data_IF_584330634529
#
_entry.id   IF_584330634529
#
_cell.length_a   1.000
_cell.length_b   1.000
_cell.length_c   1.000
_cell.angle_alpha   90.00
_cell.angle_beta   90.00
_cell.angle_gamma   90.00
#
_symmetry.space_group_name_H-M   'P 1'
#
loop_
_entity.id
_entity.type
_entity.pdbx_description
1 polymer ?
#
# COMPACT_ATOMS: atom_id res chain seq x y z
N UNK A 1 11.06 -6.05 35.68
CA UNK A 1 9.70 -4.70 35.55
C UNK A 1 11.05 -3.62 34.91
N UNK A 2 10.05 -3.80 33.52
CA UNK A 2 11.61 -2.37 32.79
C UNK A 2 10.28 -1.07 32.95
N UNK A 3 11.33 -0.17 33.60
CA UNK A 3 11.12 1.30 34.38
C UNK A 3 10.25 1.72 33.16
N UNK A 4 9.27 2.37 33.73
CA UNK A 4 7.98 2.97 32.62
C UNK A 4 9.23 4.32 32.15
N UNK A 5 9.62 4.75 31.17
CA UNK A 5 10.02 5.99 30.43
C UNK A 5 9.44 7.23 31.17
N UNK A 6 9.49 8.63 31.69
CA UNK A 6 9.12 9.38 32.14
C UNK A 6 8.43 9.91 30.80
N UNK A 7 8.47 9.49 29.58
CA UNK A 7 8.17 10.21 28.21
C UNK A 7 7.33 9.05 27.61
N UNK A 8 6.95 7.87 27.74
CA UNK A 8 6.94 6.52 27.05
C UNK A 8 5.32 7.09 26.62
N UNK A 9 4.46 7.69 26.82
CA UNK A 9 3.23 8.01 26.05
C UNK A 9 3.57 9.22 24.76
N UNK A 10 4.67 9.89 24.99
CA UNK A 10 4.84 11.21 24.01
C UNK A 10 5.51 9.79 23.00
N UNK A 11 6.50 9.36 23.27
CA UNK A 11 7.19 8.41 22.42
C UNK A 11 6.49 7.44 21.51
N UNK A 12 5.47 6.27 22.51
CA UNK A 12 4.30 5.80 21.63
C UNK A 12 3.96 6.31 20.23
N UNK A 13 3.26 7.80 20.90
CA UNK A 13 2.55 8.69 20.00
C UNK A 13 3.71 9.26 18.59
N UNK A 14 4.42 9.65 19.13
CA UNK A 14 5.87 10.40 18.40
C UNK A 14 6.06 9.26 16.97
N UNK A 15 6.51 8.18 17.42
CA UNK A 15 6.68 7.09 16.60
C UNK A 15 5.18 6.46 15.88
N UNK A 16 4.34 6.94 15.77
CA UNK A 16 2.75 6.71 15.25
C UNK A 16 3.17 7.88 14.22
N UNK A 17 3.73 8.72 14.07
CA UNK A 17 3.82 9.52 13.26
C UNK A 17 4.47 9.62 11.90
N UNK A 18 4.14 10.40 10.87
CA UNK A 18 5.10 9.95 9.47
C UNK A 18 5.67 11.16 9.12
N UNK A 19 6.68 11.18 8.32
CA UNK A 19 7.46 11.93 7.93
C UNK A 19 6.68 13.05 7.22
N UNK A 20 5.84 12.67 6.37
CA UNK A 20 5.28 13.98 5.91
C UNK A 20 3.81 14.38 6.62
N UNK A 21 3.84 13.64 7.53
CA UNK A 21 3.04 14.45 8.76
C UNK A 21 4.08 15.45 9.51
N UNK A 22 5.36 15.39 9.99
CA UNK A 22 6.21 15.96 10.95
C UNK A 22 6.97 16.96 9.85
N UNK A 23 7.43 16.87 8.20
CA UNK A 23 7.80 17.84 7.77
C UNK A 23 6.28 18.94 7.20
N UNK A 24 5.60 18.44 6.87
CA UNK A 24 4.25 19.82 7.01
C UNK A 24 4.14 20.60 8.77
N UNK A 25 4.26 20.14 9.27
CA UNK A 25 4.02 20.44 10.77
C UNK A 25 5.43 21.25 11.34
N UNK A 26 6.43 21.35 10.50
CA UNK A 26 7.60 21.92 10.80
C UNK A 26 7.59 23.46 9.71
N UNK A 27 6.72 23.04 8.29
CA UNK A 27 6.82 23.88 7.67
C UNK A 27 5.37 24.69 8.03
N UNK A 28 4.59 24.54 9.21
CA UNK A 28 3.63 25.62 9.23
C UNK A 28 3.78 26.02 10.78
N UNK A 29 4.66 25.90 11.49
CA UNK A 29 4.72 26.09 12.96
C UNK A 29 5.15 27.50 13.37
N UNK A 30 4.80 28.31 14.45
CA UNK A 30 5.16 29.37 14.78
C UNK A 30 5.47 29.66 16.05
N UNK A 31 6.19 28.54 16.48
CA UNK A 31 6.58 28.84 17.91
C UNK A 31 7.73 29.83 18.44
N UNK A 32 7.37 30.66 19.22
CA UNK A 32 8.36 31.51 20.36
C UNK A 32 8.93 30.38 21.02
N UNK A 33 8.71 29.43 21.88
CA UNK A 33 9.24 28.48 22.63
C UNK A 33 10.10 27.97 21.36
N UNK A 34 11.22 27.90 22.01
CA UNK A 34 12.55 26.89 21.22
C UNK A 34 12.43 25.33 21.44
N UNK A 35 11.98 25.32 22.89
CA UNK A 35 11.98 23.97 23.37
C UNK A 35 10.91 23.16 22.70
N UNK A 36 9.70 23.85 22.14
CA UNK A 36 8.37 22.98 21.73
C UNK A 36 9.15 22.98 19.77
N UNK A 37 9.90 23.63 19.26
CA UNK A 37 10.54 23.79 18.22
C UNK A 37 11.65 22.69 18.49
N UNK A 38 12.63 22.05 19.17
CA UNK A 38 13.70 21.12 19.05
C UNK A 38 13.00 19.86 19.17
N UNK A 39 12.02 19.94 20.41
CA UNK A 39 10.93 18.68 20.67
C UNK A 39 10.72 18.24 18.97
N UNK A 40 9.77 18.98 18.30
CA UNK A 40 9.25 18.81 17.15
C UNK A 40 10.41 18.06 16.18
N UNK A 41 11.56 19.01 16.02
CA UNK A 41 12.35 18.39 15.31
C UNK A 41 13.21 17.29 15.58
N UNK A 42 13.38 17.13 16.82
CA UNK A 42 13.44 16.04 17.25
C UNK A 42 12.19 14.66 16.86
N UNK A 43 10.78 14.87 17.08
CA UNK A 43 9.94 14.11 16.82
C UNK A 43 10.58 13.66 14.72
N UNK A 44 10.87 14.65 13.94
CA UNK A 44 10.78 14.46 13.04
C UNK A 44 11.88 13.87 12.35
N UNK A 45 13.03 14.07 12.84
CA UNK A 45 14.39 13.06 13.06
C UNK A 45 14.10 11.24 12.85
N UNK A 46 13.01 11.43 14.41
CA UNK A 46 13.10 10.29 14.57
C UNK A 46 11.52 9.24 13.89
N UNK A 47 10.90 10.55 13.40
CA UNK A 47 10.08 9.80 12.46
C UNK A 47 10.86 9.57 10.98
N UNK A 48 11.90 10.27 10.55
CA UNK A 48 12.10 10.11 9.24
C UNK A 48 13.33 8.75 9.57
N UNK A 49 13.99 8.79 10.51
CA UNK A 49 14.84 7.60 10.83
C UNK A 49 13.89 5.99 10.98
N UNK A 50 14.38 5.20 10.37
CA UNK A 50 13.90 4.02 10.42
C UNK A 50 14.32 3.28 11.62
N UNK A 51 15.78 2.89 11.58
CA UNK A 51 16.51 2.12 12.94
C UNK A 51 16.43 2.76 13.91
N UNK A 52 17.04 4.50 14.07
CA UNK A 52 17.53 5.15 14.67
C UNK A 52 16.96 5.72 15.70
N UNK A 53 16.68 5.71 16.84
CA UNK A 53 16.01 6.37 17.80
C UNK A 53 16.59 7.44 18.84
N UNK A 54 16.17 8.56 18.86
CA UNK A 54 17.51 9.55 19.93
C UNK A 54 16.35 9.46 20.51
N UNK A 55 16.46 9.63 22.18
CA UNK A 55 15.50 9.58 23.40
C UNK A 55 15.52 11.27 23.64
N UNK A 56 14.02 11.43 23.72
CA UNK A 56 13.49 12.77 24.22
C UNK A 56 14.18 13.17 25.36
N UNK A 57 14.47 14.33 25.88
CA UNK A 57 14.77 15.51 27.44
C UNK A 57 14.05 15.29 28.26
N UNK A 58 14.31 14.65 29.25
CA UNK A 58 13.19 14.31 30.09
C UNK A 58 13.85 15.16 31.60
N UNK A 59 14.51 16.25 31.03
CA UNK A 59 14.81 17.09 31.99
C UNK A 59 13.82 18.07 31.84
N UNK A 60 13.21 18.41 29.98
CA UNK A 60 12.14 19.35 29.68
C UNK A 60 10.91 19.12 30.69
N UNK A 61 10.08 20.35 31.11
CA UNK A 61 8.77 19.99 31.72
C UNK A 61 7.75 19.45 30.79
N UNK A 62 6.86 18.27 31.42
CA UNK A 62 6.29 17.29 30.75
C UNK A 62 4.64 17.74 30.19
N UNK A 63 4.52 19.02 30.43
CA UNK A 63 3.44 20.12 29.90
C UNK A 63 3.81 20.57 28.42
N UNK A 64 4.95 20.45 28.18
CA UNK A 64 5.25 21.23 26.60
C UNK A 64 5.70 19.81 25.92
N UNK A 65 5.37 18.35 26.25
CA UNK A 65 5.03 17.16 25.10
C UNK A 65 3.58 16.99 25.26
N UNK A 66 2.86 17.51 26.37
CA UNK A 66 1.32 17.12 26.34
C UNK A 66 0.76 18.36 25.61
N UNK A 67 1.37 19.53 25.82
CA UNK A 67 0.89 20.65 24.80
C UNK A 67 0.96 20.38 23.55
N UNK A 68 2.66 20.54 22.80
CA UNK A 68 2.72 19.72 21.23
C UNK A 68 1.84 18.58 21.06
N UNK A 69 2.05 17.46 21.87
CA UNK A 69 0.87 16.18 21.24
C UNK A 69 -0.14 16.88 20.70
N UNK A 70 -1.10 17.65 21.74
CA UNK A 70 -2.33 17.98 21.54
C UNK A 70 -2.30 19.09 19.74
N UNK A 71 -1.25 20.33 20.14
CA UNK A 71 -1.13 20.91 19.15
C UNK A 71 -1.09 20.29 17.74
N UNK A 72 -0.19 19.18 17.61
CA UNK A 72 -0.04 18.14 16.84
C UNK A 72 -1.16 17.50 15.68
N UNK A 73 -1.98 16.86 17.06
CA UNK A 73 -3.33 16.00 16.66
C UNK A 73 -4.31 17.23 15.81
N UNK A 74 -4.23 18.04 16.63
CA UNK A 74 -5.28 19.58 16.23
C UNK A 74 -5.10 19.52 14.90
N UNK A 75 -3.58 20.29 14.45
CA UNK A 75 -3.18 20.73 13.06
C UNK A 75 -3.04 19.77 12.28
N UNK A 76 -2.86 18.27 12.21
CA UNK A 76 -3.04 16.88 11.32
C UNK A 76 -4.67 17.01 11.36
N UNK A 77 -5.48 16.76 11.94
CA UNK A 77 -7.45 16.78 11.82
C UNK A 77 -7.42 17.70 10.98
N UNK A 78 -7.35 19.52 10.99
CA UNK A 78 -7.30 20.38 10.45
C UNK A 78 -7.36 20.26 9.19
N UNK A 79 -6.19 19.65 8.50
CA UNK A 79 -5.89 19.04 6.91
C UNK A 79 -6.18 17.73 6.66
N UNK A 80 -7.08 16.74 7.49
CA UNK A 80 -7.01 15.43 6.96
C UNK A 80 -8.44 15.53 6.15
N UNK A 81 -8.49 15.26 4.94
CA UNK A 81 -9.47 15.08 3.64
C UNK A 81 -10.69 14.09 4.54
N UNK A 82 -9.78 13.09 4.85
CA UNK A 82 -11.10 11.72 5.55
C UNK A 82 -11.81 12.44 6.91
N UNK A 83 -11.14 13.42 8.03
CA UNK A 83 -12.14 14.14 8.96
C UNK A 83 -12.95 14.77 7.93
N UNK A 84 -12.79 15.93 6.97
CA UNK A 84 -13.39 16.60 6.82
C UNK A 84 -14.36 15.88 5.82
N UNK A 85 -14.34 14.57 5.23
CA UNK A 85 -15.69 14.22 4.35
C UNK A 85 -16.49 13.53 5.81
N UNK A 86 -16.02 12.89 6.83
CA UNK A 86 -16.54 12.39 7.44
C UNK A 86 -17.54 13.28 7.91
N UNK A 87 -17.14 14.51 8.59
CA UNK A 87 -17.94 15.74 8.90
C UNK A 87 -18.95 16.16 8.14
N UNK A 88 -18.97 15.81 6.73
CA UNK A 88 -19.55 16.15 5.56
C UNK A 88 -20.90 15.48 5.87
N UNK A 89 -20.77 13.96 5.88
CA UNK A 89 -21.51 13.21 5.63
C UNK A 89 -22.79 13.12 6.97
N UNK A 90 -21.86 13.20 8.13
CA UNK A 90 -22.92 13.59 9.21
C UNK A 90 -23.85 14.48 8.86
N UNK A 91 -23.21 16.61 8.53
CA UNK A 91 -23.46 17.18 8.06
C UNK A 91 -24.81 16.84 6.83
N UNK A 92 -24.64 16.08 6.15
CA UNK A 92 -25.77 15.35 5.08
C UNK A 92 -26.94 15.02 6.14
N UNK A 93 -26.59 13.81 6.45
CA UNK A 93 -27.36 13.32 7.43
C UNK A 93 -28.22 14.01 8.19
N UNK A 94 -27.55 14.96 8.97
CA UNK A 94 -28.34 15.63 9.68
C UNK A 94 -29.36 16.63 9.38
N UNK A 95 -28.82 16.77 8.38
CA UNK A 95 -30.00 17.64 7.36
C UNK A 95 -30.78 16.99 6.90
N UNK A 96 -30.89 16.26 6.30
CA UNK A 96 -31.62 15.16 5.76
C UNK A 96 -32.60 14.52 6.36
N UNK A 97 -32.60 14.65 8.12
CA UNK A 97 -33.23 13.69 8.77
C UNK A 97 -33.93 14.83 10.23
N UNK A 98 -33.29 16.37 9.46
CA UNK A 98 -34.27 17.42 10.44
C UNK A 98 -33.48 17.63 11.89
N UNK A 99 -32.10 16.76 11.67
CA UNK A 99 -31.62 17.01 13.49
C UNK A 99 -30.46 18.06 13.19
N UNK A 100 -30.42 18.76 12.07
CA UNK A 100 -28.76 19.69 12.84
C UNK A 100 -29.22 20.45 13.15
N UNK A 101 -28.05 20.71 14.36
CA UNK A 101 -28.33 21.77 15.14
C UNK A 101 -27.62 22.66 15.02
N UNK A 102 -27.40 23.52 15.45
CA UNK A 102 -27.37 25.15 15.60
C UNK A 102 -25.19 25.26 15.25
N UNK A 103 -25.00 24.67 16.23
CA UNK A 103 -23.30 25.26 16.08
C UNK A 103 -23.23 24.18 14.70
N UNK A 104 -23.37 23.16 13.90
CA UNK A 104 -23.39 22.95 13.09
C UNK A 104 -23.83 23.69 11.72
N UNK A 105 -24.73 24.03 11.69
CA UNK A 105 -25.30 24.72 11.21
C UNK A 105 -23.88 26.64 10.52
N UNK A 106 -23.63 26.71 11.79
CA UNK A 106 -22.38 27.45 11.84
C UNK A 106 -21.66 27.21 11.15
N UNK A 107 -21.01 25.86 11.36
CA UNK A 107 -19.81 25.85 10.94
C UNK A 107 -19.48 25.37 9.43
N UNK A 108 -21.13 24.73 9.19
CA UNK A 108 -21.40 24.49 7.62
C UNK A 108 -21.02 25.81 6.49
N UNK A 109 -21.91 27.40 7.10
CA UNK A 109 -21.85 28.36 6.71
C UNK A 109 -20.25 28.71 6.85
N UNK A 110 -19.47 28.78 7.87
CA UNK A 110 -18.18 28.44 8.25
C UNK A 110 -17.44 28.12 6.94
N UNK A 111 -17.84 27.03 6.40
CA UNK A 111 -17.12 26.16 5.48
C UNK A 111 -17.20 26.54 3.96
N UNK A 112 -18.75 26.64 3.72
CA UNK A 112 -18.86 27.47 2.71
C UNK A 112 -18.08 28.30 1.87
N UNK A 113 -18.21 29.27 3.23
CA UNK A 113 -17.14 30.69 3.05
C UNK A 113 -15.63 30.63 2.53
N UNK A 114 -15.32 29.64 2.87
CA UNK A 114 -13.76 29.45 2.65
C UNK A 114 -13.37 28.25 1.68
N UNK A 115 -14.51 27.53 1.32
CA UNK A 115 -14.59 26.67 0.13
C UNK A 115 -14.34 27.43 -1.12
N UNK A 116 -13.06 26.37 -1.86
CA UNK A 116 -13.07 26.86 -3.40
C UNK A 116 -13.32 25.61 -4.64
N UNK A 117 -12.87 25.64 -5.90
CA UNK A 117 -13.06 24.46 -6.48
C UNK A 117 -12.00 23.69 -6.30
N UNK A 118 -11.08 24.18 -6.04
CA UNK A 118 -9.73 23.15 -5.86
C UNK A 118 -9.37 22.49 -4.41
N UNK A 119 -10.60 22.98 -3.26
CA UNK A 119 -10.63 21.90 -2.18
C UNK A 119 -10.82 20.76 -2.67
N UNK A 120 -10.39 19.59 -1.62
CA UNK A 120 -10.23 17.77 -2.07
C UNK A 120 -11.66 17.61 -2.30
N UNK A 121 -12.66 17.86 -1.52
CA UNK A 121 -14.03 17.67 -1.33
C UNK A 121 -14.86 18.91 -1.95
N UNK A 122 -14.75 19.33 -2.69
CA UNK A 122 -15.23 20.45 -3.32
C UNK A 122 -16.75 20.19 -4.06
N UNK A 123 -16.79 18.85 -4.52
CA UNK A 123 -18.29 18.44 -4.94
C UNK A 123 -18.79 18.16 -3.93
N UNK A 124 -18.91 17.37 -3.13
CA UNK A 124 -19.40 16.57 -2.29
C UNK A 124 -19.82 18.31 -1.10
N UNK A 125 -19.36 19.22 -0.86
CA UNK A 125 -19.34 20.23 -0.03
C UNK A 125 -20.59 20.85 -1.12
N UNK A 126 -20.81 21.17 -2.43
CA UNK A 126 -21.53 21.69 -3.11
C UNK A 126 -22.92 21.24 -3.19
N UNK A 127 -23.02 19.23 -3.17
CA UNK A 127 -23.99 18.56 -2.95
C UNK A 127 -24.88 18.75 -1.44
N UNK A 128 -23.62 18.75 -0.62
CA UNK A 128 -24.51 19.49 0.79
C UNK A 128 -25.06 20.89 0.77
N UNK A 129 -24.32 21.45 0.30
CA UNK A 129 -24.90 22.99 0.27
C UNK A 129 -26.31 23.41 -0.72
N UNK A 130 -26.35 22.18 -1.90
CA UNK A 130 -27.46 21.94 -2.70
C UNK A 130 -28.71 21.91 -1.49
N UNK A 131 -28.29 20.59 -0.67
CA UNK A 131 -29.41 20.03 0.35
C UNK A 131 -29.34 21.13 1.23
N UNK A 132 -28.72 21.40 1.73
CA UNK A 132 -29.22 22.47 2.49
C UNK A 132 -29.85 23.88 2.68
N UNK A 133 -29.27 24.03 0.99
CA UNK A 133 -30.43 25.29 0.32
C UNK A 133 -31.77 24.91 0.24
N UNK A 134 -31.90 23.68 0.18
CA UNK A 134 -33.25 23.34 -0.01
C UNK A 134 -34.09 23.29 1.72
N UNK A 135 -32.90 22.95 2.89
CA UNK A 135 -33.85 23.08 4.15
C UNK A 135 -34.02 24.49 4.33
N UNK A 136 -33.22 25.44 4.77
CA UNK A 136 -33.36 26.64 4.86
C UNK A 136 -34.45 27.46 4.22
N UNK A 137 -34.90 26.82 2.45
CA UNK A 137 -35.63 27.57 2.04
C UNK A 137 -37.31 27.22 2.75
N UNK A 138 -37.50 25.80 2.84
CA UNK A 138 -38.78 25.54 3.62
C UNK A 138 -38.79 25.84 4.72
N UNK A 139 -37.43 26.10 5.39
CA UNK A 139 -37.74 27.04 6.52
C UNK A 139 -37.90 28.52 7.04
N UNK A 140 -37.69 29.02 5.58
CA UNK A 140 -37.50 30.52 5.48
C UNK A 140 -36.67 31.33 6.24
N UNK A 141 -35.91 30.65 6.08
CA UNK A 141 -34.23 30.77 6.86
C UNK A 141 -33.49 31.95 5.59
N UNK A 142 -33.94 33.34 5.38
CA UNK A 142 -33.65 33.77 4.28
C UNK A 142 -31.81 34.29 4.06
N UNK A 143 -31.68 34.41 5.34
CA UNK A 143 -29.83 35.56 5.65
C UNK A 143 -28.91 34.13 5.52
N UNK A 144 -29.47 32.84 5.92
CA UNK A 144 -28.66 31.98 5.68
C UNK A 144 -28.45 31.19 3.78
N UNK A 145 -29.95 31.51 3.90
CA UNK A 145 -30.22 31.02 2.34
C UNK A 145 -29.49 31.89 1.51
N UNK A 146 -29.48 33.13 1.47
CA UNK A 146 -28.85 33.70 0.43
C UNK A 146 -26.93 33.80 0.47
N UNK A 147 -26.40 33.14 1.96
CA UNK A 147 -25.17 33.08 1.54
C UNK A 147 -25.07 31.68 1.15
N UNK A 148 -25.87 30.92 1.10
CA UNK A 148 -25.45 29.41 0.24
C UNK A 148 -26.31 29.82 -0.96
N UNK A 149 -27.61 30.11 -1.58
CA UNK A 149 -27.52 30.83 -2.89
C UNK A 149 -26.11 31.08 -3.36
N UNK A 150 -25.09 32.66 -2.89
CA UNK A 150 -24.79 32.90 -4.02
C UNK A 150 -23.18 31.87 -3.79
N UNK A 151 -22.60 31.34 -2.98
CA UNK A 151 -21.68 30.32 -2.82
C UNK A 151 -22.47 29.32 -4.43
N UNK A 152 -23.23 28.66 -4.51
CA UNK A 152 -23.66 27.71 -5.62
C UNK A 152 -23.82 28.85 -6.70
N UNK A 153 -24.18 29.72 -6.90
CA UNK A 153 -24.53 30.47 -7.90
C UNK A 153 -22.85 30.74 -8.51
N UNK A 154 -21.98 31.28 -7.16
CA UNK A 154 -20.80 31.44 -7.60
C UNK A 154 -19.77 29.99 -8.68
N UNK A 155 -20.40 29.03 -8.01
CA UNK A 155 -19.38 27.97 -8.06
C UNK A 155 -20.15 26.24 -9.11
N UNK A 156 -21.17 26.71 -9.72
CA UNK A 156 -22.01 26.09 -10.20
C UNK A 156 -21.09 25.49 -11.77
N UNK A 157 -20.73 26.37 -12.55
CA UNK A 157 -19.88 26.00 -13.51
C UNK A 157 -19.08 24.73 -13.29
N UNK A 158 -18.00 24.99 -11.95
CA UNK A 158 -17.15 24.54 -11.64
C UNK A 158 -17.60 23.06 -11.30
N UNK A 159 -19.39 23.25 -10.50
CA UNK A 159 -19.06 21.55 -10.10
C UNK A 159 -19.57 20.79 -11.31
N UNK A 160 -19.88 22.07 -12.49
CA UNK A 160 -20.86 20.89 -13.46
C UNK A 160 -19.63 20.29 -14.09
N UNK A 161 -18.27 21.04 -14.15
CA UNK A 161 -17.15 20.17 -15.07
C UNK A 161 -16.72 19.48 -14.15
N UNK A 162 -16.22 19.38 -12.79
CA UNK A 162 -15.59 18.44 -12.02
C UNK A 162 -16.89 17.22 -12.02
N UNK A 163 -17.83 17.32 -11.96
CA UNK A 163 -19.11 15.86 -12.50
C UNK A 163 -18.90 15.03 -13.53
N UNK A 164 -18.25 16.16 -14.82
CA UNK A 164 -18.24 15.72 -15.68
C UNK A 164 -16.72 14.35 -16.22
N UNK A 165 -15.96 15.43 -15.23
CA UNK A 165 -14.71 14.73 -14.80
C UNK A 165 -14.34 13.75 -14.70
N UNK A 166 -15.35 13.31 -13.05
CA UNK A 166 -15.73 12.14 -12.27
C UNK A 166 -16.56 10.91 -13.68
N UNK A 167 -17.18 11.38 -14.28
CA UNK A 167 -17.47 10.82 -15.31
C UNK A 167 -16.45 9.57 -16.30
N UNK A 168 -16.04 10.45 -16.80
CA UNK A 168 -14.53 10.12 -17.36
C UNK A 168 -13.90 9.12 -16.28
N UNK A 169 -13.37 9.37 -15.58
CA UNK A 169 -12.53 8.92 -14.50
C UNK A 169 -13.33 7.47 -14.33
N UNK A 170 -14.67 7.42 -13.96
CA UNK A 170 -15.23 5.96 -14.51
C UNK A 170 -15.14 5.06 -15.54
N UNK A 171 -15.27 5.91 -16.97
CA UNK A 171 -15.16 5.48 -18.02
C UNK A 171 -13.74 4.63 -18.16
N UNK A 172 -12.83 5.39 -17.98
CA UNK A 172 -11.21 5.17 -17.97
C UNK A 172 -10.71 3.79 -16.65
N UNK A 173 -11.64 4.00 -15.72
CA UNK A 173 -11.61 2.68 -14.56
C UNK A 173 -11.94 1.29 -15.22
N UNK A 174 -13.21 1.66 -16.28
CA UNK A 174 -13.83 -0.07 -16.82
C UNK A 174 -13.00 -0.42 -17.68
N UNK A 175 -12.07 0.21 -18.27
CA UNK A 175 -11.28 -0.08 -19.32
C UNK A 175 -9.89 -0.54 -18.54
N UNK A 176 -9.16 0.02 -17.60
CA UNK A 176 -7.74 -0.23 -17.04
C UNK A 176 -8.55 -1.49 -16.13
N UNK A 177 -9.71 -1.77 -15.73
CA UNK A 177 -9.52 -2.89 -14.81
C UNK A 177 -10.20 -3.52 -15.93
N UNK A 178 -10.61 -3.79 -16.98
CA UNK A 178 -10.95 -5.08 -18.04
C UNK A 178 -9.38 -5.25 -18.13
N UNK A 179 -8.50 -4.78 -18.59
CA UNK A 179 -7.06 -5.13 -19.29
C UNK A 179 -6.04 -5.79 -17.82
N UNK A 180 -6.15 -5.26 -16.95
CA UNK A 180 -5.71 -5.49 -15.89
C UNK A 180 -5.76 -7.53 -15.77
N UNK A 181 -7.36 -7.46 -15.58
CA UNK A 181 -7.93 -9.33 -15.58
C UNK A 181 -7.42 -10.05 -17.18
N UNK A 182 -7.31 -9.24 -17.74
CA UNK A 182 -7.59 -9.51 -19.55
C UNK A 182 -6.33 -8.74 -20.16
N UNK A 183 -4.93 -9.11 -20.05
CA UNK A 183 -3.86 -8.33 -21.14
C UNK A 183 -5.14 -8.57 -22.41
N UNK A 184 -5.20 -9.28 -23.17
CA UNK A 184 -5.38 -9.09 -24.68
C UNK A 184 -7.20 -8.43 -24.97
N UNK A 185 -7.43 -7.93 -24.17
CA UNK A 185 -8.66 -6.89 -23.60
C UNK A 185 -8.52 -5.74 -24.19
N UNK A 186 -9.62 -5.14 -23.85
CA UNK A 186 -9.12 -3.50 -24.40
C UNK A 186 -8.16 -2.59 -23.62
N UNK A 187 -7.87 -1.79 -24.62
CA UNK A 187 -6.10 -1.36 -24.28
C UNK A 187 -6.75 -0.13 -23.19
N UNK A 188 -6.21 0.30 -22.68
CA UNK A 188 -5.94 1.54 -21.48
C UNK A 188 -5.30 2.48 -21.70
N UNK A 189 -4.31 2.62 -22.33
CA UNK A 189 -3.03 3.74 -22.84
C UNK A 189 -3.92 4.96 -23.71
N UNK A 190 -4.80 4.88 -24.25
CA UNK A 190 -5.01 5.71 -24.64
C UNK A 190 -5.41 6.90 -23.45
N UNK A 191 -6.00 6.58 -22.57
CA UNK A 191 -6.69 7.16 -21.50
C UNK A 191 -5.47 7.87 -20.74
N UNK A 192 -4.13 7.58 -21.09
CA UNK A 192 -2.98 8.53 -20.61
C UNK A 192 -3.11 10.26 -20.86
N UNK A 193 -3.26 10.78 -22.04
CA UNK A 193 -3.02 12.08 -21.99
C UNK A 193 -4.33 12.49 -21.02
N UNK A 194 -5.15 12.10 -21.27
CA UNK A 194 -6.60 13.20 -20.42
C UNK A 194 -6.07 12.92 -19.10
N UNK A 195 -6.27 11.93 -18.31
CA UNK A 195 -5.10 11.50 -17.10
C UNK A 195 -4.11 12.05 -16.37
N UNK A 196 -3.52 12.71 -17.30
CA UNK A 196 -2.11 12.94 -17.04
C UNK A 196 -2.74 14.78 -16.98
N UNK A 197 -3.63 15.43 -17.75
CA UNK A 197 -4.12 16.66 -18.08
C UNK A 197 -5.16 16.70 -16.63
N UNK A 198 -5.71 15.90 -16.35
CA UNK A 198 -6.81 16.37 -15.39
C UNK A 198 -5.94 16.19 -13.76
N UNK A 199 -4.61 15.73 -14.06
CA UNK A 199 -3.77 15.19 -12.66
C UNK A 199 -3.20 16.71 -12.39
N UNK A 200 -2.72 17.12 -13.74
CA UNK A 200 -1.78 18.76 -13.41
C UNK A 200 -2.99 19.85 -13.41
N UNK A 201 -4.30 19.60 -13.92
CA UNK A 201 -5.21 20.95 -13.59
C UNK A 201 -5.13 21.34 -12.13
N UNK A 202 -4.60 21.85 -11.99
CA UNK A 202 -4.70 22.84 -10.96
C UNK A 202 -6.25 23.91 -10.80
N UNK A 203 -7.18 23.52 -11.30
CA UNK A 203 -8.40 24.11 -11.33
C UNK A 203 -9.61 23.26 -10.95
N UNK A 204 -9.28 21.95 -10.93
CA UNK A 204 -9.91 20.81 -10.17
C UNK A 204 -9.52 20.18 -8.78
N UNK A 205 -10.89 19.79 -8.50
CA UNK A 205 -10.67 19.65 -6.63
C UNK A 205 -9.96 18.27 -6.66
N UNK A 206 -8.93 18.20 -5.75
CA UNK A 206 -8.22 17.75 -4.98
C UNK A 206 -8.45 15.88 -5.02
N UNK A 207 -9.79 15.53 -4.94
CA UNK A 207 -10.34 14.33 -5.10
C UNK A 207 -10.24 14.09 -6.04
N UNK A 208 -10.45 14.80 -7.46
CA UNK A 208 -10.53 14.73 -9.01
C UNK A 208 -9.15 14.11 -9.54
N UNK A 209 -8.14 15.02 -8.90
CA UNK A 209 -6.84 14.79 -9.80
C UNK A 209 -6.01 13.65 -8.60
N UNK A 210 -6.56 13.68 -7.87
CA UNK A 210 -5.46 12.27 -6.93
C UNK A 210 -6.14 10.72 -7.94
N UNK A 211 -7.64 11.45 -8.24
CA UNK A 211 -7.99 10.15 -8.64
C UNK A 211 -7.35 9.54 -9.76
N UNK A 212 -7.09 10.57 -10.74
CA UNK A 212 -6.27 10.19 -12.48
C UNK A 212 -5.14 9.83 -11.78
N UNK A 213 -4.45 10.12 -10.88
CA UNK A 213 -2.99 9.51 -10.62
C UNK A 213 -2.67 8.09 -10.13
N UNK A 214 -3.99 8.17 -9.03
CA UNK A 214 -4.44 6.52 -9.20
C UNK A 214 -4.85 5.44 -10.49
N UNK A 215 -4.96 6.16 -11.64
CA UNK A 215 -5.48 5.20 -12.59
C UNK A 215 -4.26 5.44 -13.44
N UNK A 216 -3.18 6.23 -13.65
CA UNK A 216 -2.41 6.59 -14.21
C UNK A 216 -1.44 5.72 -13.85
N UNK A 217 -1.24 5.20 -12.50
CA UNK A 217 -0.48 4.30 -11.73
C UNK A 217 -0.65 2.74 -12.42
N UNK A 218 -1.59 1.97 -12.45
CA UNK A 218 -2.49 0.93 -12.88
C UNK A 218 -1.95 0.89 -14.34
N UNK A 219 -2.21 2.01 -15.45
CA UNK A 219 -1.58 1.96 -16.38
C UNK A 219 -0.13 1.52 -16.78
N UNK A 220 0.22 3.10 -16.03
CA UNK A 220 1.95 2.33 -16.37
C UNK A 220 2.62 1.35 -15.52
N UNK A 221 1.93 0.12 -14.41
CA UNK A 221 2.23 -0.68 -14.44
C UNK A 221 1.57 -1.49 -15.15
N UNK A 222 0.74 -1.67 -16.14
CA UNK A 222 0.27 -2.44 -17.23
C UNK A 222 1.16 -2.34 -18.25
N UNK A 223 1.63 -1.31 -18.68
CA UNK A 223 2.62 -1.58 -19.59
C UNK A 223 3.87 -1.42 -19.37
N UNK A 224 4.12 -1.34 -18.28
CA UNK A 224 5.61 -1.36 -17.51
C UNK A 224 6.62 0.17 -17.65
N UNK A 225 5.83 1.14 -18.24
CA UNK A 225 6.17 2.48 -18.60
C UNK A 225 6.37 3.47 -17.41
N UNK A 226 7.41 3.60 -16.41
CA UNK A 226 7.46 3.90 -15.02
C UNK A 226 8.04 5.11 -14.99
N UNK A 227 8.98 5.62 -15.92
CA UNK A 227 9.28 7.02 -15.55
C UNK A 227 8.46 8.00 -15.90
N UNK A 228 7.44 8.17 -16.41
CA UNK A 228 6.44 9.79 -16.06
C UNK A 228 5.63 9.36 -14.73
N UNK A 229 5.62 8.13 -14.24
CA UNK A 229 5.02 7.98 -12.85
C UNK A 229 6.19 8.43 -11.93
N UNK A 230 7.13 8.41 -11.80
CA UNK A 230 8.11 9.31 -11.09
C UNK A 230 8.07 10.85 -11.14
N UNK A 231 7.87 11.16 -11.75
CA UNK A 231 7.64 12.95 -11.81
C UNK A 231 6.18 12.88 -10.93
N UNK A 232 4.97 12.39 -12.04
CA UNK A 232 4.01 12.64 -10.70
C UNK A 232 3.72 12.21 -9.70
N UNK A 233 4.78 11.14 -9.20
CA UNK A 233 4.59 10.92 -7.13
C UNK A 233 5.16 12.10 -7.12
N UNK A 234 6.43 12.41 -7.86
CA UNK A 234 7.08 14.07 -7.34
C UNK A 234 6.57 14.85 -6.61
N UNK A 235 5.41 15.09 -7.79
CA UNK A 235 3.73 16.30 -7.65
C UNK A 235 3.75 15.57 -6.21
N UNK A 236 3.05 14.74 -6.30
CA UNK A 236 2.30 14.10 -5.06
C UNK A 236 2.67 14.33 -4.04
N UNK A 237 4.16 13.92 -3.68
CA UNK A 237 5.22 14.20 -2.25
C UNK A 237 5.00 15.58 -1.91
N UNK A 238 5.52 16.66 -2.88
CA UNK A 238 5.60 17.93 -2.40
C UNK A 238 4.50 18.28 -2.23
N UNK A 239 2.54 18.18 -2.62
CA UNK A 239 1.22 18.05 -2.21
C UNK A 239 1.42 17.45 -0.87
N UNK A 240 1.57 16.40 -0.60
CA UNK A 240 1.46 15.96 0.86
C UNK A 240 2.42 16.80 2.03
N UNK A 241 3.47 16.59 1.40
CA UNK A 241 4.32 17.84 1.89
C UNK A 241 4.01 19.26 3.07
N UNK A 242 3.22 19.97 2.01
CA UNK A 242 2.22 21.09 2.25
C UNK A 242 0.52 20.69 2.96
N UNK A 243 0.77 19.71 3.35
CA UNK A 243 -1.04 19.23 4.00
C UNK A 243 -1.56 18.99 2.98
N UNK A 244 -1.37 19.23 1.36
CA UNK A 244 -2.66 19.14 0.28
C UNK A 244 -2.41 18.13 0.47
N UNK A 245 -4.23 17.35 0.24
CA UNK A 245 -4.44 15.73 0.00
C UNK A 245 -4.08 15.07 1.15
N UNK A 246 -4.23 15.58 2.36
CA UNK A 246 -3.38 14.53 3.58
C UNK A 246 -4.68 13.84 3.85
N UNK A 247 -4.52 12.52 4.13
CA UNK A 247 -5.14 11.70 4.85
C UNK A 247 -4.34 10.60 5.45
N UNK A 248 -3.74 10.09 6.31
CA UNK A 248 -3.25 8.92 7.29
C UNK A 248 -3.27 7.80 5.95
N UNK A 249 -4.95 7.71 5.64
CA UNK A 249 -4.59 6.50 4.59
C UNK A 249 -4.23 6.68 3.22
N UNK A 250 -4.44 8.51 2.50
CA UNK A 250 -4.12 8.50 1.14
C UNK A 250 -2.53 8.37 1.51
N UNK A 251 -1.39 9.02 2.24
CA UNK A 251 -0.26 8.74 2.69
C UNK A 251 0.42 7.39 3.07
N UNK A 252 -0.28 6.20 3.61
CA UNK A 252 0.01 5.16 3.45
C UNK A 252 0.04 4.30 2.11
N UNK A 253 -1.12 4.93 1.60
CA UNK A 253 -1.67 4.38 0.23
C UNK A 253 -0.17 5.20 -0.98
N UNK A 254 0.18 6.10 -0.78
CA UNK A 254 1.07 6.63 -1.36
C UNK A 254 2.83 5.80 -1.13
N UNK A 255 3.08 5.52 0.15
CA UNK A 255 4.42 5.54 0.52
C UNK A 255 4.20 3.57 -0.11
N UNK A 256 3.40 3.03 -0.07
CA UNK A 256 2.89 1.77 -0.71
C UNK A 256 3.28 1.43 -2.61
N UNK A 257 3.13 2.73 -2.92
CA UNK A 257 3.04 2.70 -4.07
C UNK A 257 4.44 3.23 -4.64
N UNK A 258 4.91 4.54 -3.81
CA UNK A 258 6.01 4.28 -3.83
C UNK A 258 7.50 3.38 -3.83
N UNK A 259 7.30 2.39 -2.46
CA UNK A 259 7.73 0.85 -2.69
C UNK A 259 7.76 0.47 -3.92
N UNK A 260 6.49 0.12 -4.62
CA UNK A 260 6.68 -0.89 -5.66
C UNK A 260 7.11 0.02 -6.72
N UNK A 261 7.21 1.60 -7.13
CA UNK A 261 7.73 2.28 -7.91
C UNK A 261 9.43 1.70 -7.47
N UNK A 262 10.16 1.70 -6.87
CA UNK A 262 11.46 1.87 -6.52
C UNK A 262 11.81 0.27 -6.41
N UNK A 263 11.11 -0.44 -6.31
CA UNK A 263 11.15 -1.88 -7.06
C UNK A 263 11.39 -1.79 -8.43
N UNK A 264 10.64 -1.40 -9.29
CA UNK A 264 11.23 -1.87 -10.74
C UNK A 264 12.29 -0.73 -11.36
N UNK A 265 12.87 0.40 -10.11
CA UNK A 265 14.12 0.78 -10.78
C UNK A 265 15.32 -0.19 -9.72
N UNK A 266 15.06 -1.21 -9.24
CA UNK A 266 15.93 -1.68 -8.45
C UNK A 266 16.56 -0.81 -7.14
N UNK A 267 15.73 0.31 -6.56
CA UNK A 267 16.03 0.95 -5.69
C UNK A 267 15.62 0.55 -4.10
N UNK A 268 16.33 -0.48 -3.85
CA UNK A 268 15.95 -1.38 -2.60
C UNK A 268 15.91 -1.01 -1.39
N UNK A 269 17.41 0.49 -1.29
CA UNK A 269 17.05 1.04 0.02
C UNK A 269 15.84 1.93 0.14
N UNK A 270 15.43 2.72 -1.33
CA UNK A 270 14.53 3.28 -1.11
C UNK A 270 13.24 2.80 -0.76
N UNK A 271 12.98 1.61 -1.47
CA UNK A 271 11.64 0.50 -1.59
C UNK A 271 11.50 0.02 0.02
N UNK A 272 12.56 -0.12 0.42
CA UNK A 272 12.62 -1.27 1.68
C UNK A 272 12.03 0.69 3.01
N UNK A 273 12.75 1.68 2.71
CA UNK A 273 12.58 2.68 3.68
C UNK A 273 10.75 3.17 3.27
N UNK A 274 10.05 3.07 2.15
CA UNK A 274 8.81 3.49 1.96
C UNK A 274 7.95 2.13 2.30
N UNK A 275 8.25 0.86 2.24
CA UNK A 275 7.70 0.14 2.78
C UNK A 275 7.32 -0.19 4.06
N UNK A 276 8.71 0.42 5.26
CA UNK A 276 8.16 0.48 6.52
C UNK A 276 7.54 1.39 6.79
N UNK A 277 7.12 2.62 6.02
CA UNK A 277 6.46 3.86 6.26
C UNK A 277 5.05 3.70 6.14
N UNK A 278 4.36 2.25 4.82
CA UNK A 278 3.24 1.89 4.51
C UNK A 278 2.60 0.92 5.80
N UNK A 279 3.68 0.31 6.28
CA UNK A 279 3.12 -0.90 7.07
C UNK A 279 2.70 -0.02 9.06
N UNK A 280 2.96 1.15 8.80
CA UNK A 280 3.01 2.25 10.04
C UNK A 280 1.36 2.27 10.36
N UNK A 281 0.37 1.70 10.06
CA UNK A 281 -0.95 1.73 9.65
C UNK A 281 -1.55 0.71 9.58
N UNK A 282 -2.51 0.33 10.21
CA UNK A 282 -3.63 -0.97 9.80
C UNK A 282 -4.75 -0.68 8.63
N UNK A 283 -4.20 -0.34 7.79
CA UNK A 283 -5.61 0.27 6.52
C UNK A 283 -6.22 -1.40 6.23
N UNK A 284 -7.49 -1.62 5.13
CA UNK A 284 -7.63 -2.28 4.36
C UNK A 284 -6.53 -2.79 3.56
N UNK A 285 -5.83 -2.41 3.10
CA UNK A 285 -4.51 -2.76 2.48
C UNK A 285 -3.02 -3.24 2.95
N UNK A 286 -3.10 -3.55 4.57
CA UNK A 286 -2.20 -3.83 5.32
C UNK A 286 -1.45 -4.75 5.03
N UNK A 287 -2.50 -5.93 5.11
CA UNK A 287 -1.67 -7.43 4.44
C UNK A 287 -0.82 -7.25 3.03
N UNK A 288 -1.36 -6.42 1.57
CA UNK A 288 -1.20 -6.23 0.97
C UNK A 288 0.85 -5.52 1.02
N UNK A 289 0.33 -4.56 1.81
CA UNK A 289 1.90 -3.52 1.93
C UNK A 289 2.83 -4.87 2.96
N UNK A 290 2.81 -5.54 3.73
CA UNK A 290 3.25 -6.14 4.60
C UNK A 290 4.11 -7.22 3.30
N UNK A 291 2.81 -7.66 2.49
CA UNK A 291 3.81 -8.61 1.26
C UNK A 291 4.99 -8.18 0.51
N UNK A 292 4.72 -6.75 0.30
CA UNK A 292 5.35 -6.11 -0.49
C UNK A 292 6.68 -5.62 -0.16
N UNK A 293 6.41 -5.18 1.58
CA UNK A 293 8.09 -4.54 1.99
C UNK A 293 8.47 -6.37 2.29
N UNK A 294 7.93 -7.25 2.80
CA UNK A 294 8.45 -8.76 2.88
C UNK A 294 9.61 -9.30 1.26
N UNK A 295 8.62 -9.00 0.39
CA UNK A 295 9.40 -9.01 -0.84
C UNK A 295 10.85 -8.58 -0.75
N UNK A 296 10.42 -7.35 -0.76
CA UNK A 296 12.15 -6.39 -0.55
C UNK A 296 13.06 -7.06 0.32
N UNK A 297 12.43 -7.16 1.49
CA UNK A 297 13.52 -7.62 2.54
C UNK A 297 14.15 -8.97 2.48
N UNK A 298 13.34 -9.75 1.86
CA UNK A 298 13.93 -10.91 1.15
C UNK A 298 14.67 -11.14 0.24
N UNK A 299 14.78 -10.51 -0.46
CA UNK A 299 16.13 -9.95 -1.70
C UNK A 299 16.82 -9.00 -1.44
N UNK A 300 16.68 -8.73 -0.31
CA UNK A 300 17.83 -7.78 0.51
C UNK A 300 18.41 -8.81 1.39
N UNK A 301 18.28 -10.33 1.23
CA UNK A 301 18.65 -10.96 1.99
C UNK A 301 18.51 -10.87 3.99
N UNK A 302 17.28 -9.72 4.26
CA UNK A 302 17.42 -9.83 5.57
C UNK A 302 16.13 -10.53 5.99
N UNK A 303 16.48 -11.55 6.45
CA UNK A 303 15.28 -13.08 6.29
C UNK A 303 15.07 -12.97 7.96
N UNK A 304 15.53 -12.70 8.84
CA UNK A 304 15.24 -12.51 10.20
C UNK A 304 14.30 -11.26 10.64
N UNK A 305 14.83 -9.80 9.90
CA UNK A 305 13.63 -8.52 9.62
C UNK A 305 12.46 -9.41 9.37
N UNK A 306 12.48 -9.97 8.04
CA UNK A 306 11.73 -10.57 7.03
C UNK A 306 10.39 -11.36 8.05
N UNK A 307 10.93 -12.28 8.66
CA UNK A 307 10.22 -13.12 9.48
C UNK A 307 9.11 -12.54 10.67
N UNK A 308 10.42 -11.35 11.47
CA UNK A 308 9.98 -10.71 12.36
C UNK A 308 7.96 -9.84 11.72
N UNK A 309 8.81 -8.65 10.67
CA UNK A 309 7.71 -8.15 10.20
C UNK A 309 6.36 -9.01 9.69
N UNK A 310 6.26 -10.27 9.45
CA UNK A 310 5.09 -11.20 8.91
C UNK A 310 4.44 -11.53 10.17
N UNK A 311 5.58 -12.31 11.26
CA UNK A 311 4.87 -12.62 12.43
C UNK A 311 4.24 -11.34 13.45
N UNK A 312 4.78 -10.35 13.36
CA UNK A 312 3.78 -9.43 13.80
C UNK A 312 2.34 -9.34 12.98
N UNK A 313 2.62 -9.43 11.69
CA UNK A 313 0.94 -8.80 10.72
C UNK A 313 0.18 -10.26 10.72
N UNK A 314 0.81 -11.30 11.48
CA UNK A 314 -0.02 -12.83 11.43
C UNK A 314 -2.00 -12.62 12.18
N UNK A 315 -1.99 -11.63 12.94
CA UNK A 315 -3.44 -11.66 13.22
C UNK A 315 -4.14 -10.60 12.16
N UNK A 316 -3.68 -9.54 11.60
CA UNK A 316 -4.34 -9.25 10.61
C UNK A 316 -4.53 -9.71 9.21
N UNK A 317 -3.36 -11.05 9.33
CA UNK A 317 -3.37 -11.95 7.64
C UNK A 317 -4.11 -12.80 7.83
N UNK A 318 -5.07 -13.36 8.98
CA UNK A 318 -6.21 -14.13 9.34
C UNK A 318 -7.37 -13.61 9.10
N UNK A 319 -7.81 -12.55 9.18
CA UNK A 319 -9.04 -12.10 9.38
C UNK A 319 -9.34 -10.88 8.46
N UNK A 320 -8.18 -10.66 7.18
CA UNK A 320 -8.53 -10.25 5.73
C UNK A 320 -9.72 -10.93 4.84
N UNK A 321 -10.20 -10.57 4.28
CA UNK A 321 -10.91 -11.24 3.08
C UNK A 321 -10.20 -11.29 2.14
N UNK A 322 -9.17 -10.56 1.62
CA UNK A 322 -8.51 -10.65 0.39
C UNK A 322 -7.58 -11.97 0.30
N UNK A 323 -8.34 -12.95 -0.20
CA UNK A 323 -7.17 -14.25 -0.40
C UNK A 323 -6.37 -14.16 -0.94
N UNK A 324 -6.50 -13.32 -2.34
CA UNK A 324 -5.08 -12.65 -3.11
C UNK A 324 -3.60 -12.48 -2.21
N UNK A 325 -4.38 -11.60 -1.15
CA UNK A 325 -3.65 -11.07 -0.43
C UNK A 325 -2.86 -12.53 0.71
N UNK A 326 -4.10 -12.54 1.13
CA UNK A 326 -3.64 -14.00 2.68
C UNK A 326 -2.99 -14.92 2.12
N UNK A 327 -2.92 -15.75 0.89
CA UNK A 327 -2.24 -16.90 0.22
C UNK A 327 -1.05 -16.04 -0.06
N UNK A 328 -0.89 -14.88 -0.71
CA UNK A 328 0.62 -14.47 -0.97
C UNK A 328 1.61 -14.02 0.89
N UNK A 329 0.57 -13.91 1.40
CA UNK A 329 1.37 -13.85 2.81
C UNK A 329 1.67 -14.75 3.24
N UNK A 330 0.99 -16.14 3.14
CA UNK A 330 1.70 -17.68 3.51
C UNK A 330 2.70 -17.70 2.66
N UNK A 331 2.59 -17.47 1.38
CA UNK A 331 4.17 -18.20 0.64
C UNK A 331 5.20 -17.38 1.37
N UNK A 332 5.11 -16.04 1.20
CA UNK A 332 6.01 -15.09 2.00
C UNK A 332 6.63 -15.68 3.21
N UNK A 333 5.77 -15.76 3.75
CA UNK A 333 5.75 -16.59 5.54
C UNK A 333 6.50 -17.50 5.22
N UNK A 334 6.27 -18.69 4.63
CA UNK A 334 6.61 -19.88 4.29
C UNK A 334 8.28 -19.45 3.92
N UNK A 335 8.31 -19.06 2.97
CA UNK A 335 9.82 -18.58 2.38
C UNK A 335 10.64 -18.10 3.43
N UNK A 336 10.09 -17.42 4.28
CA UNK A 336 10.63 -16.68 5.46
C UNK A 336 11.40 -17.56 6.63
N UNK A 337 11.03 -18.48 6.88
CA UNK A 337 10.40 -19.85 7.56
C UNK A 337 11.32 -20.68 7.23
N UNK A 338 11.74 -20.94 6.05
CA UNK A 338 12.81 -21.60 4.84
C UNK A 338 14.14 -21.14 4.80
N UNK A 339 14.38 -20.05 4.83
CA UNK A 339 15.56 -18.96 4.81
C UNK A 339 16.19 -18.65 6.26
N UNK A 340 15.51 -18.78 7.40
CA UNK A 340 15.86 -18.85 8.75
C UNK A 340 15.73 -19.94 9.33
N UNK A 341 16.28 -21.11 8.46
CA UNK A 341 16.63 -22.42 8.95
C UNK A 341 15.57 -22.60 9.68
N UNK A 342 14.06 -23.08 9.33
CA UNK A 342 12.88 -23.73 10.05
C UNK A 342 12.26 -24.05 8.89
N UNK A 343 12.63 -25.30 8.07
CA UNK A 343 11.59 -25.82 6.87
C UNK A 343 10.63 -26.73 7.55
N UNK A 344 10.73 -27.61 8.61
CA UNK A 344 9.79 -28.20 9.40
C UNK A 344 8.59 -27.17 9.86
N UNK A 345 8.92 -26.09 10.56
CA UNK A 345 7.16 -25.19 10.09
C UNK A 345 7.34 -24.64 9.45
N UNK A 346 7.55 -24.27 8.32
CA UNK A 346 7.16 -24.12 7.09
C UNK A 346 6.59 -25.48 6.39
N UNK A 347 6.82 -26.33 6.51
CA UNK A 347 6.05 -27.52 5.86
C UNK A 347 4.82 -27.91 6.57
N UNK A 348 4.82 -28.01 8.13
CA UNK A 348 3.95 -27.72 9.23
C UNK A 348 2.44 -27.28 8.92
N UNK A 349 3.33 -25.74 8.65
CA UNK A 349 2.10 -24.68 8.20
C UNK A 349 1.27 -24.53 6.59
N UNK A 350 2.23 -25.10 5.54
CA UNK A 350 1.78 -24.76 4.43
C UNK A 350 0.66 -26.42 4.49
N UNK A 351 0.64 -27.65 5.52
CA UNK A 351 -0.23 -28.72 5.73
C UNK A 351 -1.39 -27.97 5.94
N UNK A 352 -1.25 -26.99 6.84
CA UNK A 352 -2.38 -26.48 7.88
C UNK A 352 -3.32 -25.69 6.60
N UNK A 353 -2.73 -24.93 6.09
CA UNK A 353 -3.27 -24.47 4.64
C UNK A 353 -3.81 -24.60 3.47
N UNK A 354 -2.80 -25.74 3.08
CA UNK A 354 -3.60 -26.47 1.80
C UNK A 354 -4.65 -27.21 2.44
N UNK A 355 -5.12 -27.76 3.84
CA UNK A 355 -6.11 -28.46 4.31
C UNK A 355 -7.35 -27.35 4.85
N UNK A 356 -7.13 -26.02 5.11
CA UNK A 356 -8.28 -25.26 4.93
C UNK A 356 -8.31 -24.79 3.73
N UNK A 357 -7.65 -24.11 3.39
CA UNK A 357 -7.49 -23.53 1.94
C UNK A 357 -7.43 -23.30 0.30
N UNK A 358 -7.57 -24.75 0.29
CA UNK A 358 -7.04 -25.50 -1.12
C UNK A 358 -8.14 -24.62 -2.16
N UNK A 359 -8.99 -24.52 -1.98
CA UNK A 359 -9.54 -24.08 -3.26
C UNK A 359 -9.06 -22.46 -3.67
N UNK A 360 -8.83 -21.81 -2.73
CA UNK A 360 -8.58 -20.75 -2.65
C UNK A 360 -7.48 -20.26 -2.91
N UNK A 361 -5.89 -21.93 -2.90
CA UNK A 361 -4.63 -21.40 -3.19
C UNK A 361 -4.60 -21.67 -5.03
N UNK A 362 -5.22 -22.30 -5.12
CA UNK A 362 -5.53 -22.28 -6.37
C UNK A 362 -6.19 -21.59 -7.51
N UNK A 363 -7.13 -20.70 -6.85
CA UNK A 363 -7.88 -19.66 -7.22
C UNK A 363 -6.88 -18.24 -7.63
N UNK A 364 -6.01 -18.18 -6.55
CA UNK A 364 -5.07 -16.97 -6.09
C UNK A 364 -3.83 -17.64 -6.79
N UNK A 365 -2.84 -17.30 -5.89
CA UNK A 365 -1.44 -17.49 -5.80
C UNK A 365 -0.55 -18.69 -5.63
N UNK A 366 -1.14 -19.58 -6.30
CA UNK A 366 -0.80 -21.28 -6.34
C UNK A 366 0.90 -21.45 -6.02
N UNK A 367 1.01 -21.09 -7.60
CA UNK A 367 2.39 -21.20 -7.78
C UNK A 367 3.70 -20.64 -6.50
N UNK A 368 3.21 -19.44 -6.25
CA UNK A 368 3.89 -18.51 -4.92
C UNK A 368 4.05 -19.88 -3.76
N UNK A 369 2.72 -20.27 -3.57
CA UNK A 369 2.63 -20.87 -2.58
C UNK A 369 3.13 -22.78 -2.23
N UNK A 370 2.92 -23.14 -3.59
CA UNK A 370 3.82 -24.51 -3.97
C UNK A 370 5.26 -24.46 -4.08
N UNK A 371 5.69 -23.22 -4.32
CA UNK A 371 6.88 -22.93 -4.55
C UNK A 371 7.97 -22.93 -2.89
N UNK A 372 7.21 -22.05 -2.25
CA UNK A 372 7.73 -21.96 -0.73
C UNK A 372 7.36 -23.71 -0.51
N UNK A 373 6.39 -24.50 -0.21
CA UNK A 373 6.14 -25.03 0.11
C UNK A 373 7.05 -26.57 -0.39
N UNK A 374 7.14 -26.83 -1.92
CA UNK A 374 8.22 -27.70 -2.26
C UNK A 374 9.71 -27.47 -1.75
N UNK A 375 10.13 -26.22 -1.98
CA UNK A 375 11.12 -25.48 -0.93
C UNK A 375 11.92 -26.14 0.47
N UNK A 376 10.77 -25.72 1.23
CA UNK A 376 10.78 -26.57 2.50
C UNK A 376 10.52 -28.45 2.46
N UNK A 377 10.21 -28.75 1.96
CA UNK A 377 10.43 -30.40 1.57
C UNK A 377 11.81 -30.65 1.29
N UNK A 378 12.58 -30.23 -0.21
CA UNK A 378 13.59 -30.22 -0.59
C UNK A 378 14.89 -29.84 0.67
N UNK A 379 14.89 -28.88 1.29
CA UNK A 379 15.69 -28.18 1.98
C UNK A 379 16.33 -29.46 3.29
N UNK A 380 14.42 -30.04 3.60
CA UNK A 380 14.53 -31.48 4.76
C UNK A 380 15.25 -32.89 3.52
N UNK A 381 15.23 -32.67 2.90
CA UNK A 381 15.75 -34.15 1.82
C UNK A 381 14.55 -34.82 1.94
N UNK A 382 13.10 -34.37 2.25
CA UNK A 382 12.10 -35.33 2.29
C UNK A 382 11.33 -35.38 0.50
N UNK A 383 12.38 -35.10 -0.19
CA UNK A 383 12.27 -35.88 -1.42
C UNK A 383 11.05 -36.59 -1.91
N UNK A 384 11.04 -37.56 -1.37
CA UNK A 384 9.73 -38.14 -1.59
C UNK A 384 7.88 -37.68 -1.29
N UNK A 385 7.97 -36.83 -0.53
CA UNK A 385 6.90 -36.33 -0.25
C UNK A 385 6.77 -35.12 -1.06
N UNK A 386 8.03 -34.09 -1.43
CA UNK A 386 7.52 -33.49 -2.59
C UNK A 386 7.08 -34.13 -3.87
N UNK A 387 7.61 -35.28 -4.28
CA UNK A 387 7.64 -35.78 -5.92
C UNK A 387 5.58 -36.21 -5.65
N UNK A 388 5.23 -36.64 -4.69
CA UNK A 388 4.12 -36.88 -3.81
C UNK A 388 3.33 -35.62 -4.14
N UNK A 389 3.39 -34.19 -3.51
CA UNK A 389 2.81 -33.04 -3.63
C UNK A 389 2.70 -32.59 -5.13
N UNK A 390 3.33 -33.01 -6.11
CA UNK A 390 3.96 -32.58 -7.46
C UNK A 390 3.02 -33.31 -8.13
N UNK A 391 2.65 -34.81 -8.14
CA UNK A 391 2.19 -35.74 -8.58
C UNK A 391 0.87 -34.88 -8.80
N UNK A 392 0.32 -34.91 -7.33
CA UNK A 392 -0.99 -35.29 -6.21
C UNK A 392 -2.11 -33.85 -6.91
N UNK A 393 -1.03 -32.94 -6.85
CA UNK A 393 -1.80 -31.58 -7.15
C UNK A 393 -1.41 -31.43 -8.85
N UNK A 394 -0.70 -32.04 -9.64
CA UNK A 394 -0.61 -32.30 -11.20
C UNK A 394 -0.19 -31.08 -11.37
N UNK A 395 1.02 -29.76 -11.06
CA UNK A 395 2.07 -28.95 -10.57
C UNK A 395 2.99 -28.25 -11.61
N UNK A 396 3.21 -29.76 -12.21
CA UNK A 396 4.08 -29.45 -13.90
C UNK A 396 3.00 -29.39 -14.68
N UNK A 397 2.18 -29.92 -14.58
CA UNK A 397 1.27 -29.67 -15.69
C UNK A 397 0.44 -28.13 -15.93
N UNK A 398 0.17 -27.90 -14.39
CA UNK A 398 -0.41 -26.53 -13.82
C UNK A 398 0.95 -25.71 -14.16
N UNK A 399 1.85 -25.63 -14.34
CA UNK A 399 2.95 -24.96 -14.12
C UNK A 399 3.41 -24.25 -15.81
N UNK A 400 3.24 -25.30 -16.31
CA UNK A 400 3.29 -25.14 -18.06
C UNK A 400 1.99 -24.50 -18.55
N UNK A 401 0.85 -24.75 -18.16
CA UNK A 401 0.23 -23.12 -18.87
C UNK A 401 0.31 -22.02 -17.85
N UNK A 402 1.11 -22.02 -16.68
CA UNK A 402 1.44 -20.57 -16.14
C UNK A 402 2.17 -19.99 -16.18
N UNK A 403 3.56 -20.83 -17.28
CA UNK A 403 4.51 -20.04 -18.01
C UNK A 403 4.61 -18.57 -18.64
N UNK A 404 3.15 -18.41 -19.61
CA UNK A 404 2.72 -17.09 -20.11
C UNK A 404 2.64 -16.16 -19.51
N UNK A 405 2.56 -15.83 -17.68
CA UNK A 405 2.45 -15.16 -16.97
C UNK A 405 3.78 -14.25 -16.99
N UNK A 406 3.55 -12.96 -17.18
CA UNK A 406 5.45 -12.00 -16.35
C UNK A 406 5.84 -11.92 -15.53
N UNK A 407 5.23 -12.58 -14.79
CA UNK A 407 5.73 -12.64 -13.27
C UNK A 407 6.55 -14.66 -13.22
N UNK A 408 5.95 -15.32 -13.88
CA UNK A 408 7.05 -16.52 -14.22
C UNK A 408 8.28 -17.02 -13.84
N UNK A 409 8.41 -17.76 -13.00
CA UNK A 409 9.82 -18.39 -12.36
C UNK A 409 9.52 -19.77 -12.88
N UNK A 410 10.40 -20.66 -13.54
CA UNK A 410 10.27 -22.15 -13.26
C UNK A 410 10.73 -22.66 -11.81
N UNK A 411 10.29 -22.24 -10.74
CA UNK A 411 10.83 -22.87 -9.86
C UNK A 411 10.43 -24.83 -9.44
N UNK A 412 8.50 -24.50 -9.85
CA UNK A 412 8.31 -25.96 -9.44
C UNK A 412 9.16 -26.98 -10.44
N UNK A 413 9.29 -26.75 -11.62
CA UNK A 413 10.21 -27.82 -12.47
C UNK A 413 11.49 -28.15 -11.59
N UNK A 414 12.58 -26.77 -11.35
CA UNK A 414 13.39 -26.86 -10.64
C UNK A 414 13.52 -27.71 -9.37
N UNK A 415 12.82 -27.33 -8.55
CA UNK A 415 12.64 -28.32 -6.78
C UNK A 415 12.14 -29.52 -7.33
N UNK A 416 11.22 -29.66 -8.48
CA UNK A 416 10.82 -31.44 -9.13
C UNK A 416 12.10 -32.10 -9.33
N UNK A 417 13.01 -31.19 -10.08
CA UNK A 417 14.38 -32.07 -10.68
C UNK A 417 15.26 -32.79 -9.40
N UNK A 418 15.53 -31.35 -8.55
CA UNK A 418 16.38 -31.83 -7.33
C UNK A 418 15.66 -32.48 -6.62
N UNK A 419 14.22 -33.23 -6.58
CA UNK A 419 13.40 -34.12 -5.43
C UNK A 419 14.22 -35.08 -6.36
N UNK A 420 13.88 -35.53 -7.47
CA UNK A 420 13.59 -36.96 -8.87
C UNK A 420 15.20 -37.06 -8.49
N UNK A 421 16.37 -36.15 -8.69
CA UNK A 421 17.34 -36.95 -8.73
C UNK A 421 17.97 -36.98 -7.20
N UNK A 422 17.83 -36.26 -5.89
CA UNK A 422 17.86 -37.02 -4.57
C UNK A 422 17.22 -37.99 -4.56
N UNK A 423 16.31 -38.87 -5.03
CA UNK A 423 15.90 -40.00 -5.31
C UNK A 423 16.20 -40.87 -6.15
N UNK A 424 17.66 -40.77 -6.95
CA UNK A 424 18.00 -41.86 -7.88
C UNK A 424 16.97 -42.01 -8.96
N UNK A 425 15.91 -40.77 -9.11
CA UNK A 425 14.69 -41.17 -10.63
C UNK A 425 15.20 -40.67 -11.89
N UNK A 426 15.73 -39.55 -11.36
CA UNK A 426 16.85 -38.55 -12.31
C UNK A 426 18.38 -38.72 -12.64
N UNK A 427 18.88 -38.91 -13.57
CA UNK A 427 20.76 -38.90 -13.89
C UNK A 427 20.88 -37.44 -13.62
N UNK A 428 22.43 -37.17 -13.24
CA UNK A 428 22.61 -35.58 -13.32
C UNK A 428 22.75 -34.84 -14.44
N UNK A 429 23.01 -35.65 -15.69
CA UNK A 429 23.07 -34.82 -17.03
C UNK A 429 21.49 -34.02 -16.88
N UNK A 430 20.50 -35.06 -16.62
CA UNK A 430 18.88 -34.47 -16.90
C UNK A 430 18.32 -33.45 -15.93
N UNK A 431 19.51 -33.35 -14.49
CA UNK A 431 19.37 -32.15 -13.55
C UNK A 431 20.04 -31.12 -14.11
N UNK A 432 21.31 -30.97 -14.80
CA UNK A 432 22.11 -30.08 -15.59
C UNK A 432 21.76 -29.66 -16.64
N UNK A 433 20.91 -30.47 -17.49
CA UNK A 433 19.23 -29.88 -18.33
C UNK A 433 18.31 -28.87 -17.87
N UNK A 434 17.89 -29.25 -16.91
CA UNK A 434 16.37 -28.60 -16.07
C UNK A 434 17.29 -27.34 -15.58
N UNK A 435 18.41 -27.13 -15.06
CA UNK A 435 19.04 -26.09 -14.99
C UNK A 435 19.41 -25.20 -15.86
N UNK A 436 20.23 -25.47 -16.58
CA UNK A 436 20.33 -24.83 -17.84
C UNK A 436 18.84 -24.87 -18.34
N UNK A 437 18.14 -25.22 -19.06
CA UNK A 437 16.11 -24.97 -19.14
C UNK A 437 16.60 -24.01 -18.40
N UNK A 438 15.75 -23.99 -17.01
CA UNK A 438 15.50 -22.26 -15.90
C UNK A 438 16.01 -21.34 -16.44
N UNK A 439 17.29 -21.50 -16.66
CA UNK A 439 18.05 -20.37 -16.79
C UNK A 439 17.88 -19.39 -18.06
N UNK A 440 18.02 -20.23 -19.33
CA UNK A 440 17.71 -20.08 -20.43
C UNK A 440 16.23 -19.72 -20.89
N UNK A 441 15.03 -20.13 -20.21
CA UNK A 441 13.74 -19.56 -19.73
C UNK A 441 13.28 -18.04 -19.43
N UNK A 442 14.53 -17.45 -18.70
CA UNK A 442 14.99 -16.48 -17.77
C UNK A 442 15.57 -16.01 -18.58
N UNK A 443 16.82 -15.64 -20.00
CA UNK A 443 17.93 -15.17 -20.17
C UNK A 443 17.58 -13.65 -20.47
N UNK A 444 16.30 -13.92 -21.27
CA UNK A 444 16.25 -12.41 -21.50
C UNK A 444 15.66 -11.35 -20.16
N UNK A 445 16.03 -11.64 -19.06
CA UNK A 445 15.35 -10.90 -17.92
C UNK A 445 16.21 -11.09 -16.63
N UNK A 446 17.13 -10.19 -16.26
CA UNK A 446 18.20 -10.30 -15.76
C UNK A 446 17.63 -10.87 -14.19
N UNK A 447 16.92 -9.63 -13.75
CA UNK A 447 15.91 -10.26 -12.72
C UNK A 447 15.74 -11.33 -11.97
N UNK A 448 15.39 -12.04 -13.42
CA UNK A 448 14.53 -13.50 -13.02
C UNK A 448 16.00 -14.58 -12.89
N UNK A 449 16.99 -14.35 -13.86
CA UNK A 449 18.14 -15.34 -13.81
C UNK A 449 18.37 -14.82 -12.13
N UNK A 450 18.99 -13.71 -11.73
CA UNK A 450 19.11 -13.51 -10.70
C UNK A 450 18.71 -13.93 -9.14
N UNK A 451 17.23 -14.17 -9.38
CA UNK A 451 16.19 -14.85 -8.49
C UNK A 451 16.87 -16.46 -8.79
N UNK A 452 16.77 -17.19 -10.13
CA UNK A 452 16.93 -18.49 -10.53
C UNK A 452 18.01 -18.84 -9.53
N UNK A 453 19.28 -17.98 -9.91
CA UNK A 453 20.92 -18.33 -9.36
C UNK A 453 21.06 -18.14 -7.73
N UNK A 454 20.08 -17.38 -7.03
CA UNK A 454 19.43 -17.78 -5.76
C UNK A 454 19.04 -18.56 -5.18
N UNK A 455 18.06 -19.50 -5.83
CA UNK A 455 17.50 -20.88 -5.53
C UNK A 455 18.79 -21.47 -5.85
N UNK A 456 19.33 -21.86 -6.55
CA UNK A 456 20.21 -22.77 -7.20
C UNK A 456 21.22 -22.76 -6.05
N UNK A 457 21.94 -21.77 -5.34
CA UNK A 457 23.09 -21.33 -4.22
C UNK A 457 22.27 -21.98 -2.72
N UNK A 458 21.25 -21.66 -2.65
CA UNK A 458 20.55 -22.01 -1.54
C UNK A 458 20.03 -23.19 -1.59
N UNK A 459 20.02 -24.17 -3.06
CA UNK A 459 19.83 -25.86 -2.78
C UNK A 459 21.51 -25.98 -3.11
N UNK A 460 22.46 -25.27 -3.19
CA UNK A 460 23.76 -25.97 -3.23
C UNK A 460 24.28 -27.22 -3.18
N UNK A 461 23.73 -27.94 -1.38
CA UNK A 461 23.66 -29.48 -0.58
C UNK A 461 23.26 -29.85 -1.34
N UNK A 462 21.96 -29.79 -2.37
CA UNK A 462 21.01 -30.92 -2.81
C UNK A 462 21.61 -30.77 -4.38
N UNK A 463 22.84 -29.97 -4.93
CA UNK A 463 22.91 -30.37 -5.91
C UNK A 463 24.10 -31.70 -6.56
N UNK A 464 24.53 -32.02 -7.02
CA UNK A 464 26.36 -32.71 -7.22
C UNK A 464 27.28 -31.52 -7.14
N UNK A 465 28.28 -32.02 -6.58
CA UNK A 465 29.23 -31.76 -6.70
C UNK A 465 30.09 -30.82 -7.94
#
# INVERSE_FOLDING_TARGET
>A
MADRSKLQKFTDFARSLLPHETGYLLGIQCFDDKAKLAILQRVHQNCSALHTFTPYDEGLDKRKYSNLKHWIQERLRTVDVDAEYNWLLSAERDIETDHIAPRTEAQLLGHFRHMTPQSYHFVKSYEVALLYRLYLLIRMRYEEYRSVEDFLQRYRVAYERARAVRERLHQATQDIVRQYANPRSVESMQWEPELSQIFYDETLDGWSRYMALVRLTFIYYNYRHFEPLREKYAVLDRLLLQGKYYSRRLLINYYGNRLLLHVQFQEYDEAEYYGYLSIRSKTADYVHYVNNLCAVLLRRKKYEEALSVMKAALPESRTTHSFHNKIGFVAHYLRCLNRTGQPRAAEQYADACVRAYRKQIFEHRWHAFFSAYLEALVLQRNYARALRIVKQYQLLERDRAYAAKSAYLPTIPLLYAVAAWGKGLMPPSELEGAIQEAQRMCADQPEKISQIDAILQDLKEHLPA
#
